data_IF_074384491696
#
_entry.id   IF_074384491696
#
_cell.length_a   1.000
_cell.length_b   1.000
_cell.length_c   1.000
_cell.angle_alpha   90.00
_cell.angle_beta   90.00
_cell.angle_gamma   90.00
#
_symmetry.space_group_name_H-M   'P 1'
#
loop_
_entity.id
_entity.type
_entity.pdbx_description
1 polymer ?
#
# COMPACT_ATOMS: atom_id res chain seq x y z
N UNK A 1 -13.70 6.83 -75.94
CA UNK A 1 -13.00 6.30 -77.18
C UNK A 1 -11.71 6.90 -75.94
N UNK A 2 -11.42 5.63 -74.57
CA UNK A 2 -10.24 5.13 -75.08
C UNK A 2 -9.07 5.66 -74.88
N UNK A 3 -7.89 5.36 -73.77
CA UNK A 3 -6.73 6.04 -74.20
C UNK A 3 -5.95 5.83 -72.45
N UNK A 4 -5.83 4.33 -72.35
CA UNK A 4 -4.82 4.11 -70.94
C UNK A 4 -3.49 4.41 -71.47
N UNK A 5 -2.75 5.03 -70.91
CA UNK A 5 -1.18 3.70 -70.46
C UNK A 5 -0.26 4.43 -69.99
N UNK A 6 0.69 3.66 -69.24
CA UNK A 6 1.27 3.93 -68.01
C UNK A 6 2.49 4.18 -68.17
N UNK A 7 3.30 4.91 -67.38
CA UNK A 7 4.64 5.06 -67.28
C UNK A 7 4.92 5.47 -65.54
N UNK A 8 5.28 4.76 -64.64
CA UNK A 8 6.13 3.99 -63.81
C UNK A 8 7.43 5.06 -63.21
N UNK A 9 7.55 4.77 -61.79
CA UNK A 9 8.86 4.42 -61.41
C UNK A 9 9.23 5.43 -60.23
N UNK A 10 9.38 5.32 -59.28
CA UNK A 10 10.18 6.36 -57.99
C UNK A 10 9.67 6.72 -56.49
N UNK A 11 9.50 6.18 -55.90
CA UNK A 11 10.32 6.31 -55.00
C UNK A 11 10.62 7.75 -54.24
N UNK A 12 10.58 8.21 -53.26
CA UNK A 12 10.37 7.62 -51.35
C UNK A 12 10.14 8.40 -50.73
N UNK A 13 9.46 7.31 -49.76
CA UNK A 13 8.59 7.98 -48.60
C UNK A 13 9.41 8.05 -47.77
N UNK A 14 10.04 9.34 -47.42
CA UNK A 14 11.12 9.65 -46.43
C UNK A 14 9.76 9.86 -44.67
N UNK A 15 9.45 8.89 -44.15
CA UNK A 15 8.29 9.67 -43.06
C UNK A 15 9.25 9.84 -41.82
N UNK A 16 8.75 10.74 -41.26
CA UNK A 16 8.99 11.87 -40.43
C UNK A 16 9.04 11.11 -39.25
N UNK A 17 9.75 10.05 -38.56
CA UNK A 17 9.32 10.01 -36.95
C UNK A 17 8.84 11.16 -36.17
N UNK A 18 8.20 11.62 -36.01
CA UNK A 18 8.58 12.83 -34.77
C UNK A 18 7.79 11.91 -33.86
N UNK A 19 8.62 11.62 -32.72
CA UNK A 19 8.58 11.55 -31.45
C UNK A 19 8.08 12.40 -30.48
N UNK A 20 6.87 12.90 -29.72
CA UNK A 20 6.52 13.67 -29.18
C UNK A 20 6.13 13.15 -27.68
N UNK A 21 7.11 12.70 -27.42
CA UNK A 21 6.89 12.12 -25.54
C UNK A 21 7.11 13.43 -24.85
N UNK A 22 6.00 14.44 -24.73
CA UNK A 22 5.55 14.98 -24.03
C UNK A 22 5.17 14.38 -22.49
N UNK A 23 6.30 14.54 -21.91
CA UNK A 23 5.96 13.89 -20.03
C UNK A 23 5.40 14.91 -19.62
N UNK A 24 4.02 14.68 -19.34
CA UNK A 24 3.05 15.38 -18.51
C UNK A 24 3.34 14.34 -17.14
N UNK A 25 4.05 14.85 -16.01
CA UNK A 25 3.98 14.35 -14.91
C UNK A 25 2.65 14.94 -14.48
N UNK A 26 1.53 14.50 -15.03
CA UNK A 26 0.01 14.90 -14.13
C UNK A 26 0.53 14.63 -12.23
N UNK A 27 0.58 16.15 -11.56
CA UNK A 27 0.51 15.93 -10.24
C UNK A 27 -0.72 16.03 -9.91
N UNK A 28 -1.33 14.82 -9.66
CA UNK A 28 -2.96 14.54 -9.11
C UNK A 28 -2.91 15.82 -7.81
N UNK A 29 -3.58 16.31 -7.63
CA UNK A 29 -3.88 16.72 -6.53
C UNK A 29 -4.63 15.83 -5.64
N UNK A 30 -4.10 15.22 -4.48
CA UNK A 30 -4.36 14.51 -3.34
C UNK A 30 -5.64 15.54 -2.58
N UNK A 31 -7.04 15.88 -3.32
CA UNK A 31 -7.83 16.63 -3.00
C UNK A 31 -8.49 15.63 -1.44
N UNK A 32 -9.18 16.31 -0.68
CA UNK A 32 -9.70 15.71 0.64
C UNK A 32 -11.01 14.97 -0.50
N UNK A 33 -10.67 13.58 -0.36
CA UNK A 33 -11.88 12.96 -0.46
C UNK A 33 -13.00 12.89 0.27
N UNK A 34 -13.95 13.43 0.16
CA UNK A 34 -15.17 13.36 0.76
C UNK A 34 -15.19 12.22 1.03
N UNK A 35 -15.11 12.27 2.77
CA UNK A 35 -15.18 10.80 3.55
C UNK A 35 -16.55 10.47 3.21
N UNK A 36 -17.13 9.63 2.60
CA UNK A 36 -18.41 8.68 2.71
C UNK A 36 -17.73 7.57 3.78
N UNK A 37 -18.51 7.26 4.39
CA UNK A 37 -18.32 5.92 5.71
C UNK A 37 -17.93 4.80 4.28
N UNK A 38 -16.79 4.35 4.27
CA UNK A 38 -16.42 3.80 3.02
C UNK A 38 -16.43 2.15 4.48
N UNK A 39 -17.36 0.94 3.79
CA UNK A 39 -17.28 -0.10 4.29
C UNK A 39 -15.60 -0.76 4.33
N UNK A 40 -15.16 -1.13 5.61
CA UNK A 40 -13.68 -1.70 5.36
C UNK A 40 -13.95 -2.94 5.89
N UNK A 41 -12.93 -3.60 5.16
CA UNK A 41 -12.64 -4.82 5.68
C UNK A 41 -11.23 -5.10 6.72
N UNK A 42 -11.44 -5.94 7.65
CA UNK A 42 -10.30 -5.94 8.58
C UNK A 42 -10.12 -7.35 9.32
N UNK A 43 -8.81 -7.56 9.28
CA UNK A 43 -8.27 -9.40 9.68
C UNK A 43 -7.27 -9.09 10.38
N UNK A 44 -6.52 -10.36 10.96
CA UNK A 44 -5.48 -10.35 11.38
C UNK A 44 -5.00 -11.65 10.30
N UNK A 45 -3.36 -11.52 9.59
CA UNK A 45 -3.00 -11.94 9.10
C UNK A 45 -1.93 -12.52 9.44
N UNK A 46 -1.02 -13.88 9.42
CA UNK A 46 -0.05 -14.15 9.61
C UNK A 46 0.89 -14.47 8.45
N UNK A 47 2.08 -14.04 8.52
CA UNK A 47 2.85 -13.88 7.14
C UNK A 47 4.57 -13.99 7.72
N UNK A 48 5.15 -14.55 6.77
CA UNK A 48 6.77 -15.26 7.19
C UNK A 48 7.71 -14.04 7.31
N UNK A 49 8.24 -13.61 7.95
CA UNK A 49 9.25 -12.54 7.93
C UNK A 49 10.82 -13.16 8.49
N UNK A 50 11.83 -13.66 7.42
CA UNK A 50 12.78 -14.37 7.47
C UNK A 50 12.27 -15.55 8.03
N UNK A 51 13.12 -15.99 9.79
CA UNK A 51 12.50 -17.58 9.82
C UNK A 51 11.53 -17.58 11.03
N UNK A 52 10.97 -16.32 11.65
CA UNK A 52 9.98 -16.58 11.85
C UNK A 52 8.68 -15.47 11.92
N UNK A 53 7.39 -15.99 11.85
CA UNK A 53 6.18 -15.84 11.62
C UNK A 53 5.56 -14.69 12.23
N UNK A 54 5.20 -13.55 12.00
CA UNK A 54 4.76 -12.08 12.36
C UNK A 54 3.04 -12.12 12.23
N UNK A 55 2.42 -11.72 13.19
CA UNK A 55 1.14 -11.46 13.44
C UNK A 55 0.80 -10.25 12.97
N UNK A 56 -0.22 -9.43 11.98
CA UNK A 56 -0.50 -8.30 11.75
C UNK A 56 -2.02 -7.97 11.57
N UNK A 57 -2.58 -7.26 11.86
CA UNK A 57 -3.63 -6.55 11.80
C UNK A 57 -3.80 -5.53 10.63
N UNK A 58 -4.65 -6.23 9.62
CA UNK A 58 -4.34 -5.40 8.12
C UNK A 58 -6.27 -4.82 8.16
N UNK A 59 -5.88 -3.45 7.90
CA UNK A 59 -7.56 -2.99 7.68
C UNK A 59 -7.60 -2.20 6.05
N UNK A 60 -8.55 -2.35 5.32
CA UNK A 60 -8.44 -1.44 3.85
C UNK A 60 -9.81 -0.91 3.43
N UNK A 61 -10.14 -0.45 2.65
CA UNK A 61 -10.95 0.38 2.21
C UNK A 61 -11.87 -0.66 1.19
N UNK A 62 -13.00 -1.32 1.25
CA UNK A 62 -13.75 -1.68 0.06
C UNK A 62 -13.48 -0.72 -0.93
N UNK A 63 -12.88 -0.87 -2.07
CA UNK A 63 -13.09 -0.14 -3.14
C UNK A 63 -12.44 -0.89 -4.92
N UNK A 64 -12.86 -0.60 -5.61
CA UNK A 64 -12.29 -1.65 -7.24
C UNK A 64 -10.61 -0.54 -7.40
N UNK A 65 -10.11 0.53 -6.98
CA UNK A 65 -8.91 0.91 -7.73
C UNK A 65 -8.27 0.85 -6.38
N UNK A 66 -6.52 0.63 -6.68
CA UNK A 66 -5.65 0.28 -5.91
C UNK A 66 -6.01 1.88 -4.38
N UNK A 67 -5.56 1.53 -3.17
CA UNK A 67 -5.18 2.43 -2.25
C UNK A 67 -3.68 2.46 -1.71
N UNK A 68 -3.23 3.93 -1.76
CA UNK A 68 -2.17 3.82 -0.81
C UNK A 68 -1.87 2.81 0.73
N UNK A 69 -1.12 2.16 1.03
CA UNK A 69 -0.71 1.37 1.90
C UNK A 69 0.18 2.39 2.93
N UNK A 70 -0.07 2.54 4.56
CA UNK A 70 0.70 2.79 5.28
C UNK A 70 0.99 1.75 6.41
N UNK A 71 2.11 1.84 7.07
CA UNK A 71 2.18 0.67 8.23
C UNK A 71 1.79 1.45 9.54
N UNK A 72 1.18 0.46 10.09
CA UNK A 72 0.71 1.46 11.73
C UNK A 72 2.11 0.89 12.66
N UNK A 73 2.92 1.59 13.50
CA UNK A 73 3.71 0.75 14.67
C UNK A 73 2.79 1.19 15.67
N UNK A 74 2.80 0.14 16.42
CA UNK A 74 2.66 0.36 17.62
C UNK A 74 3.32 1.36 18.97
N UNK A 75 2.56 1.65 19.86
CA UNK A 75 3.76 2.14 21.28
C UNK A 75 4.15 0.75 22.19
N UNK A 76 4.35 1.15 23.22
CA UNK A 76 4.69 0.53 24.29
C UNK A 76 4.17 -0.58 24.82
N UNK A 77 2.82 -0.57 24.75
CA UNK A 77 1.99 -1.58 24.79
C UNK A 77 1.67 -2.39 24.08
N UNK A 78 2.52 -2.58 22.85
CA UNK A 78 2.11 -3.40 21.96
C UNK A 78 0.94 -3.49 20.91
N UNK A 79 0.28 -4.35 20.31
CA UNK A 79 -0.67 -4.39 19.99
C UNK A 79 -1.85 -4.04 20.84
N UNK A 80 -2.34 -3.24 20.82
CA UNK A 80 -3.22 -2.40 21.63
C UNK A 80 -4.59 -2.38 20.49
N UNK A 81 -5.81 -1.79 21.47
CA UNK A 81 -7.03 -1.39 20.59
C UNK A 81 -6.96 -0.33 20.17
N UNK A 82 -6.18 0.35 21.06
CA UNK A 82 -6.14 1.84 20.30
C UNK A 82 -4.97 1.91 19.01
N UNK A 83 -4.27 1.03 18.48
CA UNK A 83 -3.67 0.73 17.84
C UNK A 83 -4.83 -0.19 16.30
N UNK A 84 -5.31 -1.03 16.68
CA UNK A 84 -6.57 -1.43 16.13
C UNK A 84 -7.72 -0.61 15.38
N UNK A 85 -7.63 0.25 16.06
CA UNK A 85 -8.89 1.11 15.94
C UNK A 85 -8.13 2.49 15.17
N UNK A 86 -6.99 2.91 15.26
CA UNK A 86 -6.79 3.87 14.48
C UNK A 86 -6.07 3.08 12.94
N UNK A 87 -5.94 1.99 12.99
CA UNK A 87 -5.53 1.27 11.76
C UNK A 87 -6.74 1.26 11.29
N UNK A 88 -7.84 0.95 11.59
CA UNK A 88 -9.22 0.83 10.69
C UNK A 88 -9.64 2.21 10.40
N UNK A 89 -9.61 3.15 11.41
CA UNK A 89 -9.54 4.70 10.94
C UNK A 89 -8.72 4.91 9.80
N UNK A 90 -7.62 4.89 9.42
CA UNK A 90 -6.69 4.91 8.47
C UNK A 90 -7.29 4.13 7.10
N UNK A 91 -7.88 2.99 7.41
CA UNK A 91 -8.68 2.61 6.46
C UNK A 91 -10.03 2.88 5.90
N UNK A 92 -11.02 3.50 6.72
CA UNK A 92 -11.99 4.76 6.35
C UNK A 92 -11.40 5.92 6.15
N UNK A 93 -10.25 6.12 6.21
CA UNK A 93 -9.49 7.41 5.21
C UNK A 93 -9.44 7.24 3.66
N UNK A 94 -9.01 6.00 3.46
CA UNK A 94 -9.16 5.36 2.38
C UNK A 94 -7.60 4.83 2.19
N UNK A 95 -6.64 4.53 2.92
CA UNK A 95 -5.64 3.88 3.19
C UNK A 95 -5.59 2.22 3.38
N UNK A 96 -4.73 1.45 2.66
CA UNK A 96 -4.51 0.53 3.06
C UNK A 96 -4.02 -0.13 4.38
N UNK A 97 -3.79 0.15 5.40
CA UNK A 97 -3.40 0.23 6.91
C UNK A 97 -3.06 -1.02 7.47
N UNK A 98 -1.75 -1.16 7.95
CA UNK A 98 -1.17 -3.01 8.00
C UNK A 98 -0.53 -2.37 9.65
N UNK A 99 -1.01 -3.20 10.51
CA UNK A 99 -0.02 -2.75 11.85
C UNK A 99 0.27 -4.67 12.13
N UNK A 100 1.35 -4.37 12.34
CA UNK A 100 2.55 -5.44 12.70
C UNK A 100 2.71 -5.77 14.12
N UNK A 101 2.06 -6.51 14.85
CA UNK A 101 2.54 -7.16 16.41
C UNK A 101 4.10 -6.75 15.86
N UNK A 102 4.69 -5.94 16.77
CA UNK A 102 6.45 -6.00 16.74
C UNK A 102 7.15 -6.95 17.98
N UNK A 103 5.89 -7.78 18.87
CA UNK A 103 6.16 -8.51 19.89
C UNK A 103 5.91 -9.97 19.29
N UNK A 104 5.40 -10.09 18.21
CA UNK A 104 5.86 -11.78 17.55
C UNK A 104 6.48 -12.38 17.50
N UNK A 105 7.70 -12.22 17.26
CA UNK A 105 9.11 -12.82 17.99
C UNK A 105 9.52 -13.41 19.59
N UNK A 106 8.20 -12.46 20.05
CA UNK A 106 8.61 -13.52 21.79
C UNK A 106 6.99 -13.76 21.80
N UNK A 107 6.02 -14.15 21.18
CA UNK A 107 5.08 -14.65 21.42
C UNK A 107 3.82 -14.35 21.48
N UNK A 108 4.50 -12.90 20.44
CA UNK A 108 2.90 -11.87 20.22
C UNK A 108 2.77 -11.07 21.85
N UNK A 109 2.32 -10.09 21.55
CA UNK A 109 1.70 -8.61 22.24
C UNK A 109 0.94 -9.59 23.96
N UNK A 110 1.36 -9.19 24.91
CA UNK A 110 0.96 -9.84 25.65
C UNK A 110 -0.90 -9.37 26.26
N UNK A 111 -2.01 -9.73 27.16
CA UNK A 111 -2.33 -9.44 27.32
C UNK A 111 -3.04 -8.11 28.14
N UNK A 112 -1.80 -8.31 29.15
CA UNK A 112 -1.79 -6.73 29.94
C UNK A 112 -0.46 -6.03 29.53
N UNK A 113 -0.71 -4.19 29.48
CA UNK A 113 -0.27 -3.58 28.45
C UNK A 113 1.51 -3.45 29.90
N UNK A 114 1.37 -3.56 30.85
CA UNK A 114 2.25 -4.08 31.67
C UNK A 114 3.53 -5.01 31.68
N UNK A 115 2.51 -5.88 31.15
CA UNK A 115 3.77 -7.28 30.63
C UNK A 115 4.36 -7.06 29.09
N UNK A 116 3.75 -6.22 28.57
CA UNK A 116 3.93 -5.68 27.15
C UNK A 116 5.63 -4.82 27.74
N UNK A 117 5.29 -3.80 28.23
CA UNK A 117 5.83 -2.65 28.37
C UNK A 117 7.45 -3.45 29.15
N UNK A 118 6.85 -4.47 29.74
CA UNK A 118 7.85 -5.74 30.45
C UNK A 118 9.12 -5.75 29.71
N UNK A 119 7.99 -7.17 28.47
CA UNK A 119 8.66 -7.69 27.60
C UNK A 119 9.27 -6.56 26.27
N UNK A 120 8.71 -5.37 26.00
CA UNK A 120 9.68 -4.44 24.86
C UNK A 120 11.26 -4.00 25.83
N UNK A 121 10.66 -3.94 26.87
CA UNK A 121 12.42 -3.16 27.88
C UNK A 121 13.33 -4.47 27.87
N UNK A 122 12.76 -5.84 26.98
CA UNK A 122 14.14 -6.75 26.82
C UNK A 122 14.43 -6.88 25.92
N UNK A 123 14.01 -6.23 24.82
CA UNK A 123 14.60 -6.33 23.76
C UNK A 123 15.98 -5.50 23.10
N UNK A 124 16.42 -6.26 22.72
CA UNK A 124 17.69 -5.60 22.23
C UNK A 124 17.77 -4.86 20.77
N UNK A 125 17.88 -4.00 20.59
CA UNK A 125 17.97 -2.66 19.40
C UNK A 125 18.56 -2.94 18.16
N UNK A 126 19.86 -3.56 18.17
CA UNK A 126 20.50 -4.31 17.01
C UNK A 126 19.71 -5.17 16.93
N UNK A 127 18.95 -6.32 17.35
CA UNK A 127 18.60 -7.55 16.81
C UNK A 127 17.02 -7.50 16.24
N UNK A 128 16.21 -6.21 16.79
CA UNK A 128 14.63 -6.61 16.28
C UNK A 128 14.30 -6.07 14.66
#
# INVERSE_FOLDING_TARGET
MRGKNDGRMGGWAVGLFGVALLGAVAFLPIGPSAHRPTDIHSEYVKYLSGKDTVTAYIAYPERPQPAPAVIVIHEIFGMSDFIRQTTEQLAKDGFVAIAPDLLSRRGGTPATPDSARKLIATLNPDTV
#
